data_IF_092829612467
#
_entry.id   IF_092829612467
#
_cell.length_a   1.000
_cell.length_b   1.000
_cell.length_c   1.000
_cell.angle_alpha   90.00
_cell.angle_beta   90.00
_cell.angle_gamma   90.00
#
_symmetry.space_group_name_H-M   'P 1'
#
loop_
_entity.id
_entity.type
_entity.pdbx_description
1 polymer ?
#
# COMPACT_ATOMS: atom_id res chain seq x y z
N UNK A 1 -3.38 -4.20 9.02
CA UNK A 1 -2.51 -5.41 8.17
C UNK A 1 -3.79 -5.18 6.65
N UNK A 2 -3.24 -4.45 5.99
CA UNK A 2 -4.13 -4.64 5.08
C UNK A 2 -3.91 -5.36 3.35
N UNK A 3 -4.36 -6.32 2.56
CA UNK A 3 -4.14 -6.85 1.58
C UNK A 3 -4.66 -6.66 0.32
N UNK A 4 -4.01 -6.17 -0.53
CA UNK A 4 -4.03 -5.49 -1.84
C UNK A 4 -3.67 -6.34 -2.91
N UNK A 5 -4.05 -6.61 -3.98
CA UNK A 5 -3.57 -7.50 -5.28
C UNK A 5 -2.51 -6.55 -6.22
N UNK A 6 -1.10 -7.59 -6.86
CA UNK A 6 0.04 -7.17 -7.19
C UNK A 6 -0.62 -5.22 -8.25
N UNK A 7 -1.39 -5.97 -9.00
CA UNK A 7 -2.58 -5.01 -10.20
C UNK A 7 -2.94 -3.54 -9.26
N UNK A 8 -3.50 -3.48 -8.41
CA UNK A 8 -4.01 -2.34 -7.49
C UNK A 8 -3.05 -1.70 -6.67
N UNK A 9 -1.81 -2.15 -6.35
CA UNK A 9 -0.59 -2.18 -6.00
C UNK A 9 0.13 -1.07 -6.53
N UNK A 10 0.57 -1.71 -8.04
CA UNK A 10 1.02 -0.91 -9.36
C UNK A 10 0.31 0.60 -9.63
N UNK A 11 -0.90 0.08 -9.64
CA UNK A 11 -2.01 1.04 -10.22
C UNK A 11 -1.92 2.49 -8.88
N UNK A 12 -1.85 2.16 -8.45
CA UNK A 12 -1.49 3.03 -6.82
C UNK A 12 -0.76 3.43 -5.74
N UNK A 13 0.85 2.80 -6.42
CA UNK A 13 2.00 2.95 -5.40
C UNK A 13 2.45 4.07 -4.91
N UNK A 14 2.08 4.69 -5.62
CA UNK A 14 2.83 6.54 -4.77
C UNK A 14 1.00 6.11 -3.38
N UNK A 15 0.19 6.56 -3.53
CA UNK A 15 -0.87 6.97 -2.40
C UNK A 15 -0.36 5.62 -1.55
N UNK A 16 0.14 4.17 -1.75
CA UNK A 16 0.15 3.28 -0.90
C UNK A 16 1.48 3.71 0.22
N UNK A 17 2.42 4.19 -0.48
CA UNK A 17 3.37 4.40 0.07
C UNK A 17 3.20 5.61 1.35
N UNK A 18 2.44 6.75 0.42
CA UNK A 18 1.80 7.99 1.64
C UNK A 18 1.34 6.76 2.83
N UNK A 19 0.40 6.49 2.52
CA UNK A 19 -0.47 5.57 3.96
C UNK A 19 0.67 5.21 4.58
N UNK A 20 1.59 3.88 4.11
CA UNK A 20 2.72 3.08 4.91
C UNK A 20 3.62 4.51 5.52
N UNK A 21 3.89 5.51 5.02
CA UNK A 21 4.25 6.06 6.40
C UNK A 21 3.68 7.04 6.82
N UNK A 22 2.48 7.36 7.33
CA UNK A 22 1.60 8.02 7.32
C UNK A 22 1.18 6.93 8.87
N UNK A 23 0.39 6.26 8.58
CA UNK A 23 0.03 4.74 9.69
C UNK A 23 0.93 4.11 9.80
N UNK A 24 2.54 3.71 9.85
CA UNK A 24 3.31 3.07 10.49
C UNK A 24 3.02 1.70 10.54
N UNK A 25 2.12 1.07 9.14
CA UNK A 25 1.71 -0.18 9.23
C UNK A 25 2.15 -0.75 7.88
N UNK A 26 2.22 -2.27 7.82
CA UNK A 26 2.86 -2.84 6.67
C UNK A 26 1.47 -3.10 5.28
N UNK A 27 1.80 -3.23 4.40
CA UNK A 27 0.95 -3.71 3.23
C UNK A 27 1.68 -4.77 2.77
N UNK A 28 0.56 -5.59 2.70
CA UNK A 28 0.57 -7.23 1.78
C UNK A 28 0.44 -7.16 0.44
N UNK A 29 1.35 -7.53 -0.60
CA UNK A 29 0.62 -7.27 -2.09
C UNK A 29 0.64 -9.08 -2.21
#
# INVERSE_FOLDING_TARGET
>A
MTAITYTAARENLASTMDRVCTDHAPVII
#
